data_IF_959955185344
#
_entry.id   IF_959955185344
#
_cell.length_a   1.000
_cell.length_b   1.000
_cell.length_c   1.000
_cell.angle_alpha   90.00
_cell.angle_beta   90.00
_cell.angle_gamma   90.00
#
_symmetry.space_group_name_H-M   'P 1'
#
loop_
_entity.id
_entity.type
_entity.pdbx_description
1 polymer ?
#
# COMPACT_ATOMS: atom_id res chain seq x y z
N UNK A 1 -1.44 -9.56 22.40
CA UNK A 1 -2.56 -8.75 22.43
C UNK A 1 -3.40 -9.22 21.14
N UNK A 2 -4.27 -8.75 21.14
CA UNK A 2 -5.45 -9.05 20.47
C UNK A 2 -5.20 -9.66 18.58
N UNK A 3 -5.68 -10.14 17.72
CA UNK A 3 -5.21 -10.56 17.00
C UNK A 3 -6.09 -9.56 15.78
N UNK A 4 -4.94 -9.12 14.91
CA UNK A 4 -5.55 -7.93 14.19
C UNK A 4 -5.61 -8.80 12.46
N UNK A 5 -4.82 -9.93 12.54
CA UNK A 5 -4.65 -10.00 10.79
C UNK A 5 -4.42 -11.72 11.03
N UNK A 6 -4.89 -12.90 10.34
CA UNK A 6 -5.25 -14.09 10.49
C UNK A 6 -5.35 -14.21 8.76
N UNK A 7 -4.46 -15.26 8.81
CA UNK A 7 -4.99 -16.87 7.69
C UNK A 7 -4.55 -18.01 8.07
N UNK A 8 -4.93 -18.80 7.31
CA UNK A 8 -4.76 -20.16 7.62
C UNK A 8 -3.38 -20.83 7.75
N UNK A 9 -2.98 -21.48 8.55
CA UNK A 9 -1.41 -22.08 8.66
C UNK A 9 -0.14 -21.02 8.84
N UNK A 10 -0.83 -19.66 8.78
CA UNK A 10 -0.11 -18.83 10.23
C UNK A 10 -0.61 -18.16 10.91
N UNK A 11 0.66 -18.02 12.28
CA UNK A 11 0.59 -17.24 13.27
C UNK A 11 -0.58 -15.69 13.05
N UNK A 12 -1.22 -15.26 13.88
CA UNK A 12 -2.04 -14.07 13.55
C UNK A 12 -0.69 -12.77 14.27
N UNK A 13 -0.87 -11.89 13.24
CA UNK A 13 -0.58 -10.76 13.76
C UNK A 13 -1.33 -9.97 14.63
N UNK A 14 -0.57 -9.42 15.52
CA UNK A 14 -1.40 -8.79 16.68
C UNK A 14 -1.38 -7.08 16.04
N UNK A 15 -2.92 -6.27 16.64
CA UNK A 15 -3.04 -5.49 16.62
C UNK A 15 -1.20 -4.36 17.32
N UNK A 16 -0.96 -4.82 17.95
CA UNK A 16 0.29 -4.02 18.52
C UNK A 16 1.23 -4.49 17.08
N UNK A 17 1.51 -5.43 17.09
CA UNK A 17 2.24 -6.10 15.66
C UNK A 17 2.30 -5.57 14.69
N UNK A 18 0.96 -4.80 14.18
CA UNK A 18 0.14 -4.14 13.13
C UNK A 18 0.88 -2.72 13.15
N UNK A 19 0.64 -2.24 14.62
CA UNK A 19 1.21 -0.97 14.75
C UNK A 19 2.81 -0.71 14.66
N UNK A 20 3.62 -1.73 14.91
CA UNK A 20 4.97 -1.79 14.77
C UNK A 20 4.98 -1.81 13.46
N UNK A 21 4.51 -2.42 12.78
CA UNK A 21 4.37 -2.69 11.04
C UNK A 21 4.41 -1.22 10.59
N UNK A 22 3.08 -1.06 10.66
CA UNK A 22 3.09 0.73 10.25
C UNK A 22 4.12 2.16 10.53
N UNK A 23 4.58 1.80 11.56
CA UNK A 23 5.75 2.57 11.76
C UNK A 23 6.78 2.56 11.13
N UNK A 24 7.38 1.04 10.75
CA UNK A 24 8.59 0.92 9.95
C UNK A 24 8.68 0.73 8.66
N UNK A 25 7.28 0.50 7.75
CA UNK A 25 7.02 0.94 6.88
C UNK A 25 6.60 2.40 6.39
N UNK A 26 6.33 3.28 7.14
CA UNK A 26 6.53 4.73 7.13
C UNK A 26 8.25 5.01 6.90
N UNK A 27 8.80 4.75 8.20
CA UNK A 27 10.48 5.09 8.44
C UNK A 27 10.91 4.43 7.16
N UNK A 28 10.79 3.30 6.56
CA UNK A 28 11.72 2.80 5.37
C UNK A 28 11.28 4.03 4.41
N UNK A 29 9.49 3.92 3.88
CA UNK A 29 9.22 4.95 3.08
C UNK A 29 9.88 6.42 3.20
N UNK A 30 9.93 7.13 4.46
CA UNK A 30 10.33 8.37 4.35
C UNK A 30 11.81 8.29 3.99
N UNK A 31 12.22 7.12 4.44
CA UNK A 31 13.93 7.41 4.41
C UNK A 31 14.23 7.27 2.88
N UNK A 32 13.67 6.64 1.79
CA UNK A 32 13.57 6.33 0.53
C UNK A 32 12.87 7.39 -0.39
N UNK A 33 12.75 8.80 0.59
CA UNK A 33 12.12 10.11 0.38
C UNK A 33 11.18 10.54 0.18
N UNK A 34 10.01 9.12 0.51
CA UNK A 34 8.36 9.07 -0.03
C UNK A 34 7.91 9.57 1.19
N UNK A 35 6.86 10.21 1.29
CA UNK A 35 6.46 11.33 2.22
C UNK A 35 4.83 11.33 1.71
N UNK A 36 3.83 12.10 2.52
CA UNK A 36 2.57 12.28 2.41
C UNK A 36 2.51 13.22 1.15
N UNK A 37 1.19 12.58 0.60
CA UNK A 37 0.57 12.62 -0.97
C UNK A 37 1.41 11.94 -2.11
N UNK A 38 2.86 11.83 -1.49
CA UNK A 38 3.18 10.66 -2.76
C UNK A 38 2.79 9.36 -3.21
N UNK A 39 2.28 9.08 -4.40
CA UNK A 39 1.84 8.28 -4.56
C UNK A 39 2.56 6.97 -4.65
N UNK A 40 2.41 5.36 -4.19
CA UNK A 40 2.79 4.91 -4.26
C UNK A 40 2.05 3.63 -4.83
N UNK A 41 2.17 2.94 -5.93
CA UNK A 41 1.35 1.30 -6.78
C UNK A 41 1.80 0.70 -5.42
N UNK A 42 0.87 -0.12 -5.63
CA UNK A 42 1.29 -1.73 -4.76
C UNK A 42 0.62 -2.34 -5.55
N UNK A 43 1.30 -3.36 -6.04
CA UNK A 43 1.14 -4.97 -7.05
C UNK A 43 1.72 -6.29 -6.54
N UNK A 44 0.37 -6.53 -5.89
CA UNK A 44 0.33 -7.97 -4.70
C UNK A 44 -0.99 -8.65 -5.07
N UNK A 45 -0.22 -10.11 -4.90
CA UNK A 45 -2.01 -10.77 -4.65
C UNK A 45 -2.73 -10.66 -3.32
N UNK A 46 -4.06 -10.66 -4.05
CA UNK A 46 -4.92 -10.52 -2.17
C UNK A 46 -4.32 -11.73 -1.66
N UNK A 47 -4.56 -10.98 -0.16
CA UNK A 47 -3.56 -12.01 0.82
C UNK A 47 -3.54 -10.73 2.14
N UNK A 48 -2.95 -11.52 3.19
CA UNK A 48 -2.46 -10.59 4.70
C UNK A 48 -1.34 -9.71 4.34
N UNK A 49 -1.03 -9.81 3.55
CA UNK A 49 0.46 -8.93 3.23
C UNK A 49 -0.03 -7.88 1.70
N UNK A 50 -1.33 -8.05 1.01
CA UNK A 50 -1.73 -6.66 0.42
C UNK A 50 -2.58 -6.02 1.37
N UNK A 51 -3.52 -6.52 2.12
CA UNK A 51 -3.90 -6.15 3.57
C UNK A 51 -3.55 -4.96 4.38
N UNK A 52 -2.38 -5.38 4.87
CA UNK A 52 -1.35 -5.18 5.87
C UNK A 52 -0.56 -3.75 4.84
N UNK A 53 -0.25 -3.97 3.63
CA UNK A 53 1.10 -3.02 2.80
C UNK A 53 -0.17 -2.09 2.65
N UNK A 54 -1.59 -2.38 2.53
CA UNK A 54 -1.96 -1.20 1.97
C UNK A 54 -2.93 -0.26 3.19
N UNK A 55 -2.89 -0.96 4.32
CA UNK A 55 -3.13 0.02 5.73
C UNK A 55 -2.05 0.87 5.87
N UNK A 56 -0.72 0.04 5.53
CA UNK A 56 0.80 0.86 6.28
C UNK A 56 0.83 1.89 5.23
N UNK A 57 0.60 1.68 4.20
CA UNK A 57 0.99 2.65 2.72
C UNK A 57 -0.38 4.10 3.45
N UNK A 58 -1.23 3.62 3.27
CA UNK A 58 -2.06 4.35 3.57
C UNK A 58 -2.58 5.15 4.59
N UNK A 59 -1.41 5.01 5.31
CA UNK A 59 -1.13 5.43 7.04
C UNK A 59 -0.22 6.74 6.76
N UNK A 60 0.52 7.19 5.31
CA UNK A 60 1.29 8.03 5.30
C UNK A 60 1.52 8.39 3.90
N UNK A 61 1.21 8.04 2.76
CA UNK A 61 1.24 8.14 1.85
C UNK A 61 -0.21 8.10 1.43
N UNK A 62 0.35 7.93 -0.45
CA UNK A 62 -1.04 7.74 -1.26
C UNK A 62 -1.10 6.49 -1.56
N UNK A 63 -1.86 5.97 -1.27
CA UNK A 63 -1.56 4.03 -1.58
C UNK A 63 -2.69 3.96 -3.13
N UNK A 64 -2.00 3.57 -3.76
CA UNK A 64 -2.43 3.02 -5.16
C UNK A 64 -2.63 1.59 -5.70
N UNK A 65 -3.54 0.84 -4.78
CA UNK A 65 -3.73 -0.56 -5.19
C UNK A 65 -4.16 -0.86 -7.01
N UNK A 66 -3.38 -1.80 -7.63
CA UNK A 66 -3.11 -1.91 -9.16
C UNK A 66 -3.66 -3.88 -9.03
N UNK A 67 -4.37 -4.38 -9.85
CA UNK A 67 -4.90 -5.11 -10.28
C UNK A 67 -3.43 -5.84 -10.79
N UNK A 68 -2.76 -6.95 -10.20
CA UNK A 68 -1.75 -7.51 -10.44
C UNK A 68 -2.24 -8.24 -11.93
N UNK A 69 -2.88 -8.75 -12.05
CA UNK A 69 -3.51 -9.45 -14.06
C UNK A 69 -3.35 -8.58 -14.45
N UNK A 70 -2.97 -6.70 -14.53
CA UNK A 70 -2.74 -6.40 -15.40
C UNK A 70 -1.61 -6.90 -16.51
N UNK A 71 -1.76 -6.35 -17.83
CA UNK A 71 -0.16 -6.24 -18.89
C UNK A 71 0.05 -5.27 -18.64
N UNK A 72 1.43 -5.28 -19.37
CA UNK A 72 2.44 -4.09 -19.82
C UNK A 72 1.90 -2.09 -20.11
N UNK A 73 1.04 -2.85 -20.62
CA UNK A 73 0.02 -1.40 -21.50
C UNK A 73 -0.30 -1.05 -20.14
N UNK A 74 -1.46 -1.82 -19.78
CA UNK A 74 -2.35 -0.97 -18.58
C UNK A 74 -1.53 -0.84 -17.52
N UNK A 75 0.04 -1.00 -17.03
CA UNK A 75 0.75 -0.45 -15.57
C UNK A 75 1.46 0.40 -16.55
N UNK A 76 1.02 0.45 -18.10
CA UNK A 76 2.04 1.83 -18.39
C UNK A 76 0.94 3.25 -18.44
N UNK A 77 0.17 3.01 -18.19
CA UNK A 77 -1.21 3.68 -18.44
C UNK A 77 -1.25 4.36 -16.67
N UNK A 78 -1.54 3.09 -15.89
CA UNK A 78 -1.86 3.56 -14.85
C UNK A 78 -0.39 4.18 -13.81
N UNK A 79 0.55 3.66 -14.12
CA UNK A 79 1.95 4.28 -13.48
C UNK A 79 1.95 5.60 -13.99
N UNK A 80 1.81 5.77 -15.35
CA UNK A 80 2.08 6.78 -15.42
C UNK A 80 0.98 8.44 -14.84
N UNK A 81 0.16 7.74 -15.06
CA UNK A 81 -1.42 8.59 -14.84
C UNK A 81 -1.08 8.89 -12.81
N UNK A 82 -0.88 7.77 -12.27
CA UNK A 82 -0.79 8.32 -10.86
C UNK A 82 0.42 9.30 -10.78
N UNK A 83 1.71 9.09 -11.97
CA UNK A 83 2.79 9.81 -11.51
C UNK A 83 3.44 9.01 -10.20
N UNK A 84 3.50 7.80 -10.33
CA UNK A 84 3.90 6.83 -9.03
C UNK A 84 5.32 6.91 -8.72
N UNK A 85 5.82 7.30 -7.45
CA UNK A 85 7.01 7.45 -7.34
C UNK A 85 7.88 6.16 -6.81
N UNK A 86 6.79 5.23 -6.30
CA UNK A 86 7.49 4.36 -6.11
C UNK A 86 6.01 2.76 -6.64
N UNK A 87 6.75 1.77 -6.83
CA UNK A 87 6.25 0.80 -6.87
C UNK A 87 6.81 -0.52 -6.16
N UNK A 88 5.46 -1.15 -5.42
CA UNK A 88 5.61 -2.16 -4.60
C UNK A 88 5.22 -3.11 -4.61
N UNK A 89 6.30 -4.46 -4.95
CA UNK A 89 5.48 -5.66 -5.77
C UNK A 89 6.51 -6.63 -4.81
N UNK A 90 6.02 -8.38 -4.41
CA UNK A 90 6.07 -9.00 -3.50
C UNK A 90 8.04 -9.29 -4.42
N UNK A 91 8.70 -9.76 -3.48
CA UNK A 91 10.14 -10.04 -3.60
C UNK A 91 10.11 -11.39 -4.94
N UNK A 92 10.52 -11.27 -5.80
CA UNK A 92 10.64 -12.35 -6.61
C UNK A 92 9.90 -12.25 -7.49
N UNK A 93 9.08 -11.61 -8.01
CA UNK A 93 7.86 -11.11 -8.60
C UNK A 93 7.98 -11.20 -10.07
N UNK A 94 7.95 -11.51 -10.98
CA UNK A 94 7.92 -11.24 -12.32
C UNK A 94 7.09 -10.26 -13.09
N UNK A 95 6.11 -9.52 -12.19
CA UNK A 95 5.03 -9.11 -12.92
C UNK A 95 5.46 -8.26 -14.21
N UNK A 96 5.02 -8.25 -15.42
CA UNK A 96 5.37 -7.05 -15.64
C UNK A 96 4.92 -5.60 -15.61
N UNK A 97 4.19 -5.02 -14.69
CA UNK A 97 4.73 -4.02 -13.86
C UNK A 97 6.25 -3.20 -13.22
N UNK A 98 7.26 -4.55 -13.29
CA UNK A 98 8.69 -3.97 -12.83
C UNK A 98 9.42 -3.53 -14.28
N UNK A 99 9.38 -4.35 -15.33
CA UNK A 99 9.76 -3.18 -16.75
C UNK A 99 9.08 -2.27 -16.70
N UNK A 100 7.90 -1.85 -16.93
CA UNK A 100 7.60 -0.86 -16.74
C UNK A 100 7.73 0.61 -16.25
N UNK A 101 7.79 -0.39 -14.64
CA UNK A 101 8.05 0.97 -13.76
C UNK A 101 9.61 1.23 -13.48
N UNK A 102 10.60 0.66 -14.73
CA UNK A 102 12.07 0.83 -15.02
C UNK A 102 12.29 1.62 -15.86
N UNK A 103 11.33 1.39 -16.72
CA UNK A 103 10.85 2.28 -18.14
C UNK A 103 10.90 3.94 -17.69
N UNK A 104 9.72 4.00 -16.96
CA UNK A 104 9.23 5.14 -16.64
C UNK A 104 10.08 5.55 -14.97
N UNK A 105 11.11 5.23 -14.66
CA UNK A 105 12.10 5.58 -13.54
C UNK A 105 11.34 5.86 -12.16
N UNK A 106 10.16 5.05 -12.36
CA UNK A 106 9.29 4.75 -10.80
C UNK A 106 10.37 3.74 -10.26
N UNK A 107 10.77 4.53 -8.30
CA UNK A 107 11.07 3.32 -7.62
C UNK A 107 10.82 2.07 -7.28
N UNK A 108 11.29 1.14 -7.45
CA UNK A 108 11.16 -0.58 -7.45
C UNK A 108 11.52 -0.48 -5.72
N UNK A 109 10.18 -1.23 -4.96
CA UNK A 109 10.34 -1.78 -3.98
C UNK A 109 9.87 -2.98 -3.81
N UNK A 110 10.76 -3.99 -3.18
CA UNK A 110 10.47 -5.65 -2.66
C UNK A 110 9.88 -5.58 -1.23
N UNK A 111 8.36 -6.61 -1.16
CA UNK A 111 7.74 -6.75 -0.25
C UNK A 111 8.15 -8.15 0.10
N UNK A 112 9.03 -8.37 1.15
CA UNK A 112 9.98 -9.11 1.63
C UNK A 112 8.97 -10.27 3.02
N UNK A 113 8.89 -10.98 2.86
CA UNK A 113 8.11 -11.85 4.15
C UNK A 113 9.17 -12.48 4.20
N UNK A 114 9.94 -13.01 5.46
CA UNK A 114 10.38 -14.14 6.32
C UNK A 114 9.68 -15.03 6.52
N UNK A 115 10.43 -16.16 6.67
CA UNK A 115 10.23 -17.42 7.19
C UNK A 115 9.21 -17.81 8.18
N UNK A 116 8.05 -17.79 8.58
CA UNK A 116 7.50 -18.50 9.41
C UNK A 116 7.25 -16.82 10.39
N UNK A 117 6.83 -15.74 9.50
CA UNK A 117 6.36 -14.56 9.94
C UNK A 117 4.79 -14.93 10.20
N UNK A 118 4.22 -14.01 10.79
CA UNK A 118 3.14 -14.14 11.36
C UNK A 118 2.40 -13.34 10.23
N UNK A 119 1.05 -13.80 9.77
CA UNK A 119 0.13 -13.39 8.53
C UNK A 119 0.14 -11.98 8.50
N UNK A 120 1.01 -11.12 7.50
CA UNK A 120 0.60 -9.76 7.00
C UNK A 120 1.54 -8.95 7.51
N UNK A 121 2.67 -9.92 7.77
CA UNK A 121 4.02 -8.74 8.74
C UNK A 121 5.48 -9.16 7.14
N UNK A 122 5.62 -8.12 7.13
CA UNK A 122 6.55 -8.15 5.87
C UNK A 122 7.43 -7.00 6.55
N UNK A 123 8.63 -6.79 5.65
CA UNK A 123 9.70 -5.48 5.43
C UNK A 123 9.77 -5.08 4.06
N UNK A 124 10.13 -3.93 3.55
CA UNK A 124 10.33 -3.11 2.43
C UNK A 124 11.51 -2.81 2.30
N UNK A 125 11.90 -3.55 0.88
CA UNK A 125 13.43 -3.02 0.29
C UNK A 125 13.50 -2.65 -0.85
N UNK A 126 14.67 -1.69 -1.15
CA UNK A 126 14.30 -0.74 -2.47
C UNK A 126 15.30 -1.87 -3.16
N UNK A 127 15.35 -1.94 -4.70
CA UNK A 127 15.56 -2.64 -5.05
C UNK A 127 17.29 -2.17 -5.80
N UNK A 128 17.25 -0.91 -5.88
CA UNK A 128 18.60 -0.03 -5.96
C UNK A 128 19.51 -0.10 -4.77
N UNK A 129 19.22 -0.86 -3.58
CA UNK A 129 19.64 -0.87 -2.62
C UNK A 129 20.32 0.84 -2.08
N UNK A 130 19.52 1.97 -2.90
CA UNK A 130 19.86 3.32 -2.36
C UNK A 130 18.84 3.58 -1.25
N UNK A 131 19.67 4.35 -0.54
CA UNK A 131 18.86 5.21 0.64
C UNK A 131 18.97 6.84 -0.35
N UNK A 132 17.67 7.13 -0.67
CA UNK A 132 17.13 8.77 -1.10
C UNK A 132 17.32 8.99 -0.07
N UNK A 133 17.26 10.95 -0.45
CA UNK A 133 17.56 11.98 0.24
C UNK A 133 16.08 11.87 1.15
N UNK A 134 15.77 11.82 2.49
CA UNK A 134 14.74 11.32 3.89
C UNK A 134 13.47 12.86 3.11
N UNK A 135 12.45 12.45 3.33
CA UNK A 135 11.61 13.38 2.94
C UNK A 135 11.46 14.27 3.85
N UNK A 136 10.83 15.49 3.36
CA UNK A 136 10.88 16.93 4.46
C UNK A 136 9.17 16.41 4.98
N UNK A 137 8.20 15.62 3.89
CA UNK A 137 6.87 15.67 4.46
C UNK A 137 6.78 14.18 4.89
N UNK A 138 7.40 14.04 5.70
CA UNK A 138 7.21 12.43 6.87
C UNK A 138 6.09 12.43 7.31
N UNK A 139 6.15 11.19 8.32
CA UNK A 139 5.05 10.86 9.18
C UNK A 139 3.83 10.51 8.85
N UNK A 140 3.03 10.18 9.79
CA UNK A 140 1.61 10.27 9.61
C UNK A 140 0.84 10.80 9.04
N UNK A 141 -0.46 10.39 7.82
CA UNK A 141 -1.06 11.35 6.94
C UNK A 141 -1.89 11.96 8.22
N UNK A 142 -1.91 13.45 7.70
CA UNK A 142 -2.79 14.00 8.09
C UNK A 142 -4.17 14.36 7.78
N UNK A 143 -5.63 14.23 7.63
CA UNK A 143 -6.87 14.08 7.88
C UNK A 143 -7.51 15.06 6.25
N UNK A 144 -6.69 15.78 5.99
CA UNK A 144 -7.15 16.31 4.27
C UNK A 144 -5.94 15.34 3.69
N UNK A 145 -4.79 14.62 4.19
CA UNK A 145 -3.52 13.81 3.07
C UNK A 145 -4.64 13.08 2.02
N UNK A 146 -4.19 12.69 0.71
CA UNK A 146 -4.80 11.34 0.27
C UNK A 146 -3.94 10.16 0.78
N UNK A 147 -5.03 9.19 1.09
CA UNK A 147 -4.72 8.11 1.69
C UNK A 147 -4.72 7.08 0.81
N UNK A 148 -5.89 7.62 -0.30
CA UNK A 148 -5.82 6.20 -1.05
C UNK A 148 -6.17 7.07 -2.88
N UNK A 149 -5.63 6.44 -3.52
CA UNK A 149 -6.29 6.69 -4.93
C UNK A 149 -6.25 5.41 -5.72
N UNK A 150 -7.73 5.49 -6.43
CA UNK A 150 -8.24 4.20 -6.91
C UNK A 150 -8.44 5.36 -8.70
N UNK A 151 -9.05 4.02 -9.50
CA UNK A 151 -8.94 4.15 -11.10
C UNK A 151 -10.59 4.22 -10.99
N UNK A 152 -11.54 4.42 -11.57
CA UNK A 152 -12.77 4.05 -12.10
C UNK A 152 -12.96 3.67 -13.41
N UNK A 153 -13.34 2.60 -13.71
CA UNK A 153 -14.06 2.80 -15.34
C UNK A 153 -15.26 3.55 -15.48
N UNK A 154 -14.85 5.01 -15.72
CA UNK A 154 -16.04 6.05 -16.04
C UNK A 154 -15.91 5.23 -17.21
N UNK A 155 -17.69 6.08 -17.86
CA UNK A 155 -18.72 5.78 -19.24
C UNK A 155 -17.30 6.67 -20.20
N UNK A 156 -16.31 7.03 -19.78
CA UNK A 156 -15.77 7.71 -21.07
C UNK A 156 -14.45 6.57 -21.25
N UNK A 157 -13.83 6.37 -22.25
CA UNK A 157 -12.67 5.53 -22.71
C UNK A 157 -11.48 5.30 -21.86
N UNK A 158 -11.70 6.48 -21.31
CA UNK A 158 -10.41 6.26 -19.96
C UNK A 158 -10.72 6.29 -18.68
N UNK A 159 -9.91 5.35 -17.52
CA UNK A 159 -10.49 5.31 -15.90
C UNK A 159 -9.48 6.72 -15.77
N UNK A 160 -10.66 7.49 -14.69
CA UNK A 160 -10.87 8.42 -13.80
C UNK A 160 -10.19 8.02 -12.41
N UNK A 161 -9.01 9.30 -11.82
CA UNK A 161 -8.20 9.27 -10.97
C UNK A 161 -9.35 9.58 -9.74
N UNK A 162 -9.44 9.34 -8.63
CA UNK A 162 -10.62 9.16 -7.52
C UNK A 162 -9.43 9.17 -6.15
N UNK A 163 -8.82 10.43 -6.13
CA UNK A 163 -8.12 10.70 -4.52
C UNK A 163 -9.40 10.07 -3.47
N UNK A 164 -8.96 9.75 -2.78
CA UNK A 164 -9.61 9.34 -1.18
C UNK A 164 -8.76 10.21 -0.20
N UNK A 165 -9.49 11.40 0.43
CA UNK A 165 -8.44 11.56 1.88
C UNK A 165 -8.76 10.45 3.09
N UNK A 166 -7.53 10.74 4.26
CA UNK A 166 -7.70 9.91 4.95
C UNK A 166 -9.25 10.14 6.24
N UNK A 167 -9.57 11.38 5.86
CA UNK A 167 -11.25 12.00 6.27
C UNK A 167 -11.98 10.76 5.48
N UNK A 168 -11.66 10.83 4.63
CA UNK A 168 -12.96 10.04 3.49
C UNK A 168 -12.64 8.52 4.43
N UNK A 169 -11.80 7.98 4.20
CA UNK A 169 -11.58 6.03 4.29
C UNK A 169 -12.00 6.47 6.37
N UNK A 170 -11.28 7.31 6.83
CA UNK A 170 -11.94 6.76 8.59
C UNK A 170 -13.52 7.15 8.83
N UNK A 171 -14.07 8.12 7.93
CA UNK A 171 -15.93 8.38 8.07
C UNK A 171 -16.53 7.05 7.25
N UNK A 172 -15.69 6.79 6.30
CA UNK A 172 -16.27 4.88 5.46
C UNK A 172 -16.72 4.19 6.78
N UNK A 173 -15.10 4.00 7.27
CA UNK A 173 -14.88 2.65 8.13
C UNK A 173 -15.80 2.73 9.47
N UNK A 174 -16.22 4.03 9.77
CA UNK A 174 -17.06 4.26 10.93
C UNK A 174 -18.29 4.21 10.52
N UNK A 175 -18.64 4.66 9.23
CA UNK A 175 -20.16 4.20 8.42
C UNK A 175 -20.52 2.94 8.89
N UNK A 176 -19.19 2.01 8.03
CA UNK A 176 -19.70 0.56 7.87
C UNK A 176 -19.79 0.10 9.22
N UNK A 177 -19.03 0.16 9.92
CA UNK A 177 -18.94 -0.53 11.64
C UNK A 177 -20.35 0.16 12.27
N UNK A 178 -20.86 1.25 12.33
CA UNK A 178 -21.73 0.90 12.68
C UNK A 178 -23.20 0.68 12.54
N UNK A 179 -23.63 1.04 10.35
CA UNK A 179 -24.27 0.08 9.65
C UNK A 179 -24.78 -1.54 9.78
N UNK A 180 -23.11 -2.29 10.35
CA UNK A 180 -23.07 -3.31 10.29
C UNK A 180 -23.06 -3.64 12.24
N UNK A 181 -23.23 -3.07 13.12
CA UNK A 181 -23.03 -2.83 14.53
C UNK A 181 -21.48 -3.16 14.62
N UNK A 182 -20.50 -3.60 14.19
CA UNK A 182 -19.43 -4.24 14.56
C UNK A 182 -19.32 -3.94 16.35
N UNK A 183 -18.51 -5.63 16.73
CA UNK A 183 -18.42 -4.87 18.28
C UNK A 183 -17.45 -5.60 18.58
N UNK A 184 -16.25 -5.47 19.77
CA UNK A 184 -15.09 -6.72 20.21
C UNK A 184 -15.27 -8.07 20.05
N UNK A 185 -16.79 -8.51 19.89
CA UNK A 185 -16.49 -10.06 19.83
C UNK A 185 -16.83 -10.58 18.67
N UNK A 186 -16.99 -9.35 17.32
CA UNK A 186 -16.37 -9.72 15.75
C UNK A 186 -15.56 -9.98 15.37
N UNK A 187 -15.21 -11.13 14.54
CA UNK A 187 -13.51 -11.78 14.03
C UNK A 187 -13.90 -11.89 12.20
#
# INVERSE_FOLDING_TARGET
GAPAISAPGRSPLSFGGLRTLIGTTLATQNGLGIGRNDRVAIVLANGPEMATCFMACASGVASAPLNPAYRADEFEFYLSDLNAKALIVEAGSTSPAIAVAQKLGVRLVDLVVADGAPAGQFTLQPRDGGTGAATTSGGYAASGDVSMVLHTSGTTSRPKIVPLSQRNLCASARHIARTLQFSSSDR
#
